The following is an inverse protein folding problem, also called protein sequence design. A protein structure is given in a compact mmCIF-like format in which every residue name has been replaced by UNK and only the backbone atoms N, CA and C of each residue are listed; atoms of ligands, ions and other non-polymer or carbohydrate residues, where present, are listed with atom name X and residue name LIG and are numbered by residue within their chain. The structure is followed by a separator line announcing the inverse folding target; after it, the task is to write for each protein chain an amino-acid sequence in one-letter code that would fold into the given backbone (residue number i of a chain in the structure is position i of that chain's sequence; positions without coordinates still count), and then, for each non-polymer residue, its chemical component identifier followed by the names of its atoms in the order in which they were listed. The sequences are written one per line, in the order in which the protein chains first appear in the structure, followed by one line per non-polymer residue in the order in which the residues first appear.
data_IF_099438649496
#
_entry.id   IF_099438649496
#
_cell.length_a   1.000
_cell.length_b   1.000
_cell.length_c   1.000
_cell.angle_alpha   90.00
_cell.angle_beta   90.00
_cell.angle_gamma   90.00
#
_symmetry.space_group_name_H-M   'P 1'
#
loop_
_entity.id
_entity.type
_entity.pdbx_description
1 polymer ?
#
# COMPACT_ATOMS: atom_id res chain seq x y z
N UNK A 1 3.40 41.53 -12.55
CA UNK A 1 3.61 40.13 -12.21
C UNK A 1 4.62 39.63 -10.69
N UNK A 2 4.19 38.61 -9.76
CA UNK A 2 4.39 38.47 -8.66
C UNK A 2 4.07 36.92 -8.99
N UNK A 3 5.25 36.43 -8.38
CA UNK A 3 5.70 34.75 -8.20
C UNK A 3 5.10 34.53 -6.89
N UNK A 4 4.81 33.50 -6.47
CA UNK A 4 3.95 33.15 -5.40
C UNK A 4 4.79 31.48 -5.41
N UNK A 5 5.56 31.25 -4.15
CA UNK A 5 6.03 30.54 -3.28
C UNK A 5 5.18 29.95 -2.17
N UNK A 6 4.86 28.53 -2.35
CA UNK A 6 4.15 28.08 -1.44
C UNK A 6 4.60 27.37 -0.68
N UNK A 7 5.53 27.78 0.22
CA UNK A 7 6.78 26.91 1.23
C UNK A 7 5.73 26.31 2.76
N UNK A 8 5.09 25.33 2.81
CA UNK A 8 4.91 24.40 3.73
C UNK A 8 4.80 25.16 5.37
N UNK A 9 3.82 24.86 6.20
CA UNK A 9 3.71 24.57 7.93
C UNK A 9 2.52 24.47 8.35
N UNK A 10 3.62 23.19 8.81
CA UNK A 10 2.69 22.95 9.45
C UNK A 10 3.01 23.22 11.40
N UNK A 11 1.70 23.77 11.69
CA UNK A 11 1.20 24.49 13.48
C UNK A 11 1.38 23.51 14.05
N UNK A 12 2.82 23.84 14.88
CA UNK A 12 3.51 23.09 16.10
C UNK A 12 2.29 24.27 17.41
N UNK A 13 1.29 23.95 18.40
CA UNK A 13 0.76 24.56 18.95
C UNK A 13 1.70 24.48 20.42
N UNK A 14 2.69 25.63 20.30
CA UNK A 14 3.37 25.45 21.80
C UNK A 14 2.07 26.34 22.67
N UNK A 15 1.45 25.33 23.86
CA UNK A 15 0.95 25.43 24.70
C UNK A 15 1.94 26.25 25.94
N UNK A 16 2.18 27.33 26.40
CA UNK A 16 2.50 28.22 26.89
C UNK A 16 2.27 27.53 28.57
N UNK A 17 2.75 27.06 29.81
CA UNK A 17 2.57 27.14 31.28
C UNK A 17 4.21 27.21 31.64
N UNK A 18 4.02 28.05 32.40
CA UNK A 18 4.86 28.39 33.93
C UNK A 18 6.04 28.96 34.16
N UNK A 19 6.31 29.95 34.27
CA UNK A 19 7.65 31.11 34.54
C UNK A 19 8.51 29.96 35.90
N UNK A 20 9.49 29.78 35.58
CA UNK A 20 10.98 29.97 36.75
C UNK A 20 11.75 30.43 35.77
N UNK A 21 11.79 31.79 36.38
CA UNK A 21 13.65 32.63 35.89
C UNK A 21 14.26 31.63 36.70
N UNK A 22 15.57 30.39 35.91
CA UNK A 22 16.48 29.84 36.82
C UNK A 22 17.33 29.40 35.51
N UNK A 23 18.84 30.46 35.63
CA UNK A 23 19.84 30.30 34.98
C UNK A 23 19.77 28.52 33.86
N UNK A 24 19.76 28.61 32.21
CA UNK A 24 20.66 27.79 31.92
C UNK A 24 21.82 27.46 32.19
N UNK A 25 21.92 26.61 32.58
CA UNK A 25 23.20 25.79 33.04
C UNK A 25 24.43 25.83 31.89
N UNK A 26 25.49 26.27 32.01
CA UNK A 26 26.79 26.48 31.32
C UNK A 26 26.38 25.05 30.22
N UNK A 27 26.04 25.00 29.03
CA UNK A 27 26.18 23.50 28.42
C UNK A 27 27.44 23.24 28.50
N UNK A 28 26.88 21.53 29.32
CA UNK A 28 28.24 21.13 29.80
C UNK A 28 28.44 20.06 28.34
N UNK A 29 30.23 20.68 28.13
CA UNK A 29 30.25 20.13 27.06
C UNK A 29 30.38 18.37 27.14
N UNK A 30 29.43 17.75 26.44
CA UNK A 30 28.91 16.25 26.97
C UNK A 30 30.50 16.00 26.11
N UNK A 31 31.16 14.50 27.27
CA UNK A 31 32.29 14.28 26.51
C UNK A 31 31.98 13.28 25.12
N UNK A 32 32.41 13.04 24.16
CA UNK A 32 32.39 12.43 23.22
C UNK A 32 31.65 10.84 23.37
N UNK A 33 32.43 10.60 24.51
CA UNK A 33 32.07 9.08 25.14
C UNK A 33 30.67 9.38 26.05
N UNK A 34 30.18 10.81 26.42
CA UNK A 34 29.13 10.49 26.76
C UNK A 34 27.72 10.40 25.51
N UNK A 35 28.15 10.96 24.23
CA UNK A 35 27.04 11.04 23.12
C UNK A 35 26.89 9.92 22.35
N UNK A 36 28.39 9.10 22.37
CA UNK A 36 28.34 7.73 21.76
C UNK A 36 27.68 6.55 22.93
N UNK A 37 27.57 6.78 23.87
CA UNK A 37 26.59 5.91 24.90
C UNK A 37 24.85 6.15 24.65
N UNK A 38 25.03 7.42 25.08
CA UNK A 38 22.86 8.60 24.83
C UNK A 38 22.92 7.84 23.42
N UNK A 39 23.43 7.84 21.95
CA UNK A 39 23.54 7.39 20.47
C UNK A 39 23.04 5.74 20.76
N UNK A 40 23.61 4.73 21.05
CA UNK A 40 23.60 3.59 21.44
C UNK A 40 22.20 3.06 22.17
N UNK A 41 21.67 3.56 23.03
CA UNK A 41 20.92 3.55 24.11
C UNK A 41 19.62 3.91 23.30
N UNK A 42 20.13 4.97 22.05
CA UNK A 42 18.67 5.45 21.85
C UNK A 42 18.52 4.21 20.25
N UNK A 43 19.85 3.99 19.93
CA UNK A 43 19.80 2.84 18.98
C UNK A 43 18.68 1.40 19.27
N UNK A 44 19.31 1.21 21.04
CA UNK A 44 18.87 0.01 21.16
C UNK A 44 17.32 0.39 21.73
N UNK A 45 16.71 1.36 21.87
CA UNK A 45 15.54 1.88 21.92
C UNK A 45 14.47 1.49 20.80
N UNK A 46 14.84 1.87 20.09
CA UNK A 46 14.83 2.16 18.37
C UNK A 46 14.64 0.54 17.87
N UNK A 47 15.44 -0.12 18.19
CA UNK A 47 15.61 -1.72 18.35
C UNK A 47 14.23 -2.27 18.87
N UNK A 48 14.36 -1.84 19.80
CA UNK A 48 13.25 -2.35 20.70
C UNK A 48 11.59 -2.05 20.74
N UNK A 49 11.74 -0.87 19.99
CA UNK A 49 10.58 -0.69 19.61
C UNK A 49 10.06 -1.07 18.50
N UNK A 50 10.78 -1.53 17.14
CA UNK A 50 10.77 -2.22 15.83
C UNK A 50 10.30 -3.47 16.42
N UNK A 51 11.21 -4.73 17.32
CA UNK A 51 10.39 -5.41 17.77
C UNK A 51 9.02 -5.74 17.82
N UNK A 52 8.39 -4.80 19.26
CA UNK A 52 7.06 -4.60 19.92
C UNK A 52 6.45 -4.14 18.58
N UNK A 53 6.60 -3.31 17.83
CA UNK A 53 5.94 -3.34 16.27
C UNK A 53 5.82 -4.62 15.50
N UNK A 54 6.43 -5.14 15.41
CA UNK A 54 6.76 -6.41 14.63
C UNK A 54 5.67 -7.73 15.12
N UNK A 55 5.74 -7.21 16.69
CA UNK A 55 5.02 -8.06 17.70
C UNK A 55 3.45 -7.95 17.56
N UNK A 56 3.06 -6.19 17.49
CA UNK A 56 1.80 -5.66 17.07
C UNK A 56 1.21 -6.00 15.71
N UNK A 57 1.86 -6.23 14.70
CA UNK A 57 1.57 -6.51 13.24
C UNK A 57 1.39 -8.03 13.50
N UNK A 58 0.31 -8.23 13.57
CA UNK A 58 -0.02 -10.12 12.97
C UNK A 58 0.16 -9.66 11.84
N UNK A 59 0.99 -10.50 11.09
CA UNK A 59 0.69 -10.68 9.40
C UNK A 59 -0.46 -10.74 8.97
N UNK A 60 -1.36 -9.79 8.49
CA UNK A 60 -2.84 -9.96 8.05
C UNK A 60 -3.03 -10.87 7.03
N UNK A 61 -3.88 -11.81 7.18
CA UNK A 61 -4.13 -13.13 6.73
C UNK A 61 -4.05 -12.68 5.24
N UNK A 62 -3.63 -12.65 3.89
CA UNK A 62 -3.42 -12.53 2.85
C UNK A 62 -4.51 -13.09 2.01
N UNK A 63 -5.35 -12.61 1.78
CA UNK A 63 -6.82 -13.35 1.53
C UNK A 63 -7.05 -12.93 -0.10
N UNK A 64 -6.53 -14.67 -0.93
CA UNK A 64 -7.14 -14.62 -2.63
C UNK A 64 -9.12 -13.87 -2.38
N UNK A 65 -9.10 -13.31 -3.60
CA UNK A 65 -9.75 -12.54 -4.09
C UNK A 65 -11.05 -13.78 -4.45
N UNK A 66 -12.43 -14.27 -3.71
CA UNK A 66 -13.46 -15.18 -4.17
C UNK A 66 -13.91 -14.73 -5.36
N UNK A 67 -13.52 -14.97 -6.72
CA UNK A 67 -14.33 -14.47 -7.62
C UNK A 67 -16.07 -15.10 -8.27
N UNK A 68 -15.89 -16.13 -7.20
CA UNK A 68 -17.58 -16.47 -7.50
C UNK A 68 -18.52 -15.64 -6.82
N UNK A 69 -18.01 -14.89 -5.46
CA UNK A 69 -18.41 -13.95 -4.59
C UNK A 69 -18.98 -12.62 -5.85
N UNK A 70 -17.56 -12.70 -6.84
CA UNK A 70 -18.21 -11.24 -7.80
C UNK A 70 -19.20 -11.32 -8.39
N UNK A 71 -19.83 -9.44 -7.94
CA UNK A 71 -21.16 -9.47 -8.97
C UNK A 71 -21.08 -9.59 -10.68
N UNK A 72 -22.04 -10.14 -11.47
CA UNK A 72 -21.98 -10.33 -12.76
C UNK A 72 -22.75 -9.04 -13.35
N UNK A 73 -22.05 -8.60 -14.27
CA UNK A 73 -22.68 -7.09 -15.33
C UNK A 73 -23.87 -8.12 -15.30
N UNK A 74 -24.91 -7.25 -15.33
CA UNK A 74 -26.54 -7.58 -15.61
C UNK A 74 -27.36 -7.88 -14.56
N UNK A 75 -26.59 -8.01 -13.58
CA UNK A 75 -27.55 -8.86 -12.52
C UNK A 75 -28.33 -7.28 -11.76
N UNK A 76 -29.60 -7.42 -11.25
CA UNK A 76 -30.67 -6.59 -11.15
C UNK A 76 -30.16 -5.59 -9.70
N UNK A 77 -29.44 -6.35 -8.68
CA UNK A 77 -29.41 -5.83 -7.66
C UNK A 77 -27.69 -5.35 -7.94
N UNK A 78 -26.42 -5.67 -9.12
CA UNK A 78 -25.75 -5.05 -9.47
C UNK A 78 -24.77 -4.29 -8.38
N UNK A 79 -25.55 -3.25 -7.76
CA UNK A 79 -24.65 -2.25 -7.44
C UNK A 79 -24.33 -2.63 -5.71
N UNK A 80 -25.61 -3.21 -5.22
CA UNK A 80 -25.48 -3.69 -4.09
C UNK A 80 -24.39 -5.32 -3.71
N UNK A 81 -24.62 -5.70 -4.34
CA UNK A 81 -23.50 -6.79 -4.92
C UNK A 81 -21.87 -6.05 -5.02
N UNK A 82 -21.89 -5.40 -5.69
CA UNK A 82 -20.42 -4.51 -5.98
C UNK A 82 -19.99 -4.12 -4.48
N UNK A 83 -20.97 -3.28 -3.33
CA UNK A 83 -20.96 -2.88 -2.57
C UNK A 83 -20.51 -3.98 -1.33
N UNK A 84 -21.44 -5.20 -1.38
CA UNK A 84 -21.33 -5.94 -0.61
C UNK A 84 -19.31 -7.10 -0.80
N UNK A 85 -19.34 -7.21 -2.16
CA UNK A 85 -18.28 -7.42 -2.29
C UNK A 85 -17.12 -6.69 -1.87
N UNK A 86 -17.44 -4.91 -2.15
CA UNK A 86 -15.74 -4.38 -1.22
C UNK A 86 -16.30 -4.30 -0.02
N UNK A 87 -16.78 -4.39 0.54
CA UNK A 87 -16.90 -4.65 2.21
C UNK A 87 -16.22 -5.75 2.47
N UNK A 88 -16.07 -6.87 1.83
CA UNK A 88 -16.12 -7.89 1.99
C UNK A 88 -14.23 -7.74 2.41
N UNK A 89 -13.73 -7.12 1.42
CA UNK A 89 -12.00 -6.85 1.08
C UNK A 89 -11.76 -5.54 1.41
N UNK A 90 -12.55 -4.64 1.33
CA UNK A 90 -11.94 -3.13 1.70
C UNK A 90 -10.76 -3.09 3.20
N UNK A 91 -9.88 -2.88 3.20
CA UNK A 91 -9.17 -2.69 4.31
C UNK A 91 -8.17 -3.95 4.27
N UNK A 92 -8.38 -5.06 3.90
CA UNK A 92 -7.60 -6.09 4.06
C UNK A 92 -6.41 -6.30 3.00
N UNK A 93 -5.42 -7.13 2.89
CA UNK A 93 -4.24 -7.54 2.54
C UNK A 93 -5.03 -9.19 1.24
N UNK A 94 -5.01 -8.67 0.29
CA UNK A 94 -5.89 -9.29 -0.93
C UNK A 94 -4.27 -9.84 -2.12
N UNK A 95 -5.02 -11.05 -2.66
CA UNK A 95 -4.30 -11.75 -3.59
C UNK A 95 -5.18 -11.48 -4.97
N UNK A 96 -4.49 -11.29 -5.90
CA UNK A 96 -5.18 -11.67 -7.36
C UNK A 96 -4.24 -11.97 -8.20
N UNK A 97 -4.67 -12.63 -9.18
CA UNK A 97 -3.75 -13.92 -10.35
C UNK A 97 -4.40 -13.40 -11.60
N UNK A 98 -3.91 -12.78 -11.93
CA UNK A 98 -4.70 -12.80 -13.90
C UNK A 98 -3.20 -11.68 -14.97
N UNK A 99 -3.99 -11.47 -15.86
CA UNK A 99 -2.86 -10.89 -17.00
C UNK A 99 -2.82 -9.79 -16.77
N UNK A 100 -1.64 -8.62 -16.51
CA UNK A 100 -1.55 -7.21 -16.16
C UNK A 100 -1.19 -6.71 -17.37
N UNK A 101 -2.15 -5.48 -17.58
CA UNK A 101 -1.67 -4.38 -18.71
C UNK A 101 -1.27 -3.28 -18.28
N UNK A 102 -0.29 -3.00 -18.34
CA UNK A 102 0.35 -1.32 -17.70
C UNK A 102 -0.17 -0.03 -17.98
N UNK A 103 -0.93 0.90 -17.17
CA UNK A 103 -2.07 2.02 -17.80
C UNK A 103 -1.55 3.45 -17.81
N UNK A 104 -0.25 3.27 -16.85
CA UNK A 104 1.03 4.34 -17.15
C UNK A 104 2.12 4.05 -15.98
N UNK A 105 2.92 4.17 -16.74
CA UNK A 105 4.05 4.60 -16.33
C UNK A 105 4.75 6.24 -16.22
N UNK A 106 4.84 6.16 -14.97
CA UNK A 106 5.70 7.66 -14.64
C UNK A 106 5.58 7.93 -13.12
N UNK A 107 6.42 8.54 -12.43
CA UNK A 107 7.18 8.85 -11.20
C UNK A 107 6.95 7.89 -10.27
N UNK A 108 7.09 8.21 -9.21
CA UNK A 108 7.07 6.32 -7.95
C UNK A 108 5.42 6.31 -7.50
N UNK A 109 4.82 6.15 -8.53
CA UNK A 109 3.74 5.28 -8.52
C UNK A 109 3.31 4.79 -10.67
N UNK A 110 2.78 3.51 -10.45
CA UNK A 110 2.95 2.84 -11.66
C UNK A 110 1.47 2.21 -10.99
N UNK A 111 0.47 2.41 -12.39
CA UNK A 111 -0.78 2.03 -12.22
C UNK A 111 -1.10 0.85 -13.43
N UNK A 112 -1.51 -0.24 -13.46
CA UNK A 112 -1.54 -1.42 -14.13
C UNK A 112 -3.16 -1.90 -13.90
N UNK A 113 -4.05 -2.61 -14.44
CA UNK A 113 -5.06 -3.45 -14.47
C UNK A 113 -4.30 -5.06 -14.68
N UNK A 114 -4.90 -5.94 -13.69
CA UNK A 114 -5.01 -7.13 -13.74
C UNK A 114 -6.25 -7.97 -14.35
N UNK A 115 -6.42 -8.30 -15.31
CA UNK A 115 -7.68 -8.84 -16.24
C UNK A 115 -7.55 -10.57 -15.55
N UNK A 116 -8.73 -10.39 -14.68
CA UNK A 116 -9.11 -11.77 -14.14
C UNK A 116 -10.29 -12.96 -15.44
N UNK A 117 -9.87 -13.80 -15.62
CA UNK A 117 -11.23 -14.78 -15.86
C UNK A 117 -11.78 -15.61 -14.90
N UNK A 118 -12.93 -15.44 -15.05
CA UNK A 118 -14.22 -16.19 -14.16
C UNK A 118 -14.87 -17.21 -15.19
N UNK A 119 -15.02 -18.32 -14.53
CA UNK A 119 -15.73 -19.24 -15.47
C UNK A 119 -17.03 -19.30 -14.16
N UNK A 120 -18.10 -19.13 -14.67
CA UNK A 120 -19.31 -19.71 -14.33
C UNK A 120 -20.22 -20.56 -14.72
N UNK A 121 -20.09 -22.08 -14.28
CA UNK A 121 -20.70 -22.79 -15.13
C UNK A 121 -20.30 -22.70 -16.54
N UNK A 122 -21.35 -22.20 -17.55
CA UNK A 122 -21.15 -22.29 -18.97
C UNK A 122 -20.55 -20.79 -19.77
N UNK A 123 -20.45 -19.68 -18.51
CA UNK A 123 -20.75 -18.37 -19.19
C UNK A 123 -19.02 -17.94 -18.49
N UNK A 124 -18.15 -17.65 -19.16
CA UNK A 124 -16.83 -17.20 -18.44
C UNK A 124 -17.32 -15.09 -19.11
N UNK A 125 -16.79 -14.56 -17.86
CA UNK A 125 -16.85 -13.58 -17.53
C UNK A 125 -15.51 -12.85 -17.07
N UNK A 126 -14.85 -11.80 -17.67
CA UNK A 126 -13.71 -11.03 -17.40
C UNK A 126 -13.74 -10.04 -16.43
N UNK A 127 -13.10 -10.01 -15.29
CA UNK A 127 -13.33 -9.14 -14.61
C UNK A 127 -11.60 -8.40 -14.32
N UNK A 128 -11.76 -7.04 -14.19
CA UNK A 128 -10.15 -6.18 -14.02
C UNK A 128 -10.53 -5.47 -12.90
N UNK A 129 -8.91 -5.82 -12.15
CA UNK A 129 -9.06 -5.04 -11.20
C UNK A 129 -7.70 -3.99 -11.37
N UNK A 130 -7.94 -2.89 -10.63
CA UNK A 130 -6.93 -1.99 -11.04
C UNK A 130 -5.42 -1.97 -9.73
N UNK A 131 -4.69 -1.87 -10.11
CA UNK A 131 -3.64 -2.38 -8.98
C UNK A 131 -2.43 -1.07 -8.99
N UNK A 132 -2.09 -0.83 -8.02
CA UNK A 132 -0.89 0.15 -7.85
C UNK A 132 0.16 0.23 -7.10
N UNK A 133 1.35 0.14 -8.07
CA UNK A 133 2.83 -0.43 -7.09
C UNK A 133 3.36 1.16 -7.12
N UNK A 134 3.78 1.22 -5.78
CA UNK A 134 4.72 2.50 -5.00
C UNK A 134 6.20 2.02 -4.91
N UNK A 135 6.55 2.78 -5.50
CA UNK A 135 8.61 2.95 -5.39
C UNK A 135 8.85 1.53 -5.83
N UNK A 136 8.83 0.77 -6.65
CA UNK A 136 8.83 0.01 -7.25
C UNK A 136 9.48 -0.18 -8.68
N UNK A 137 10.61 -0.70 -8.77
CA UNK A 137 11.31 -1.24 -9.98
C UNK A 137 10.39 -1.35 -11.21
N UNK A 138 10.23 0.03 -12.20
CA UNK A 138 9.36 -0.01 -13.45
C UNK A 138 9.88 -1.49 -14.49
N UNK A 139 10.98 -1.78 -14.96
CA UNK A 139 11.58 -2.62 -15.08
C UNK A 139 10.88 -4.04 -14.93
N UNK A 140 10.74 -3.94 -13.62
CA UNK A 140 9.95 -5.65 -13.18
C UNK A 140 8.64 -5.47 -13.10
N UNK A 141 8.05 -4.21 -12.77
CA UNK A 141 6.33 -4.61 -13.82
C UNK A 141 6.08 -5.24 -15.10
N UNK A 142 7.37 -4.31 -15.62
CA UNK A 142 7.27 -4.04 -17.39
C UNK A 142 7.58 -5.87 -17.52
N UNK A 143 8.31 -6.38 -17.10
CA UNK A 143 9.17 -7.89 -17.38
C UNK A 143 8.18 -8.82 -17.13
N UNK A 144 7.18 -8.61 -16.20
CA UNK A 144 6.41 -9.41 -14.93
C UNK A 144 5.00 -9.09 -15.91
N UNK A 145 4.22 -8.04 -17.31
CA UNK A 145 3.66 -7.87 -17.46
C UNK A 145 3.31 -8.64 -19.07
N UNK A 146 5.04 -9.23 -19.48
CA UNK A 146 5.19 -9.59 -20.80
C UNK A 146 5.22 -10.75 -20.33
N UNK A 147 5.41 -11.84 -19.25
CA UNK A 147 5.90 -12.77 -19.12
C UNK A 147 4.53 -13.54 -18.98
N UNK A 148 3.42 -13.13 -18.84
CA UNK A 148 1.97 -14.13 -18.85
C UNK A 148 1.06 -13.58 -18.00
N UNK A 149 0.54 -14.45 -16.70
CA UNK A 149 0.24 -14.72 -15.58
C UNK A 149 0.64 -14.22 -14.65
N UNK A 150 0.25 -13.36 -13.69
CA UNK A 150 1.20 -12.39 -12.37
C UNK A 150 0.14 -12.57 -11.49
N UNK A 151 0.49 -13.06 -10.21
CA UNK A 151 0.18 -13.07 -8.79
C UNK A 151 0.61 -11.60 -8.43
N UNK A 152 -0.40 -11.22 -7.87
CA UNK A 152 -0.30 -9.76 -7.07
C UNK A 152 -0.92 -9.01 -5.76
N UNK A 153 -0.04 -8.95 -4.82
CA UNK A 153 -0.97 -8.57 -3.39
C UNK A 153 -0.50 -7.33 -2.93
N UNK A 154 -1.48 -6.98 -2.15
CA UNK A 154 -1.01 -5.70 -1.70
C UNK A 154 -2.95 -5.32 -1.22
N UNK A 155 -2.86 -3.98 -0.75
CA UNK A 155 -4.28 -3.81 0.19
C UNK A 155 -5.18 -3.30 -0.69
N UNK A 156 -6.54 -4.29 -0.79
CA UNK A 156 -7.77 -3.48 -1.13
C UNK A 156 -8.44 -2.73 -0.61
N UNK A 157 -8.66 -1.47 -1.47
CA UNK A 157 -9.37 -0.45 -1.58
C UNK A 157 -10.87 -0.13 -2.15
N UNK A 158 -11.61 0.79 -1.63
CA UNK A 158 -12.58 0.75 -2.52
C UNK A 158 -12.12 1.91 -3.49
N UNK A 159 -11.97 0.87 -5.14
CA UNK A 159 -11.81 2.01 -5.70
C UNK A 159 -12.54 3.21 -6.77
N UNK A 160 -12.79 3.87 -7.23
CA UNK A 160 -13.88 4.36 -7.95
C UNK A 160 -14.70 4.35 -9.27
N UNK A 161 -14.09 3.12 -9.38
CA UNK A 161 -14.34 2.43 -11.08
C UNK A 161 -15.10 1.16 -10.87
N UNK A 162 -16.26 0.78 -9.57
CA UNK A 162 -17.20 0.69 -8.73
C UNK A 162 -15.95 -1.23 -8.55
N UNK A 163 -15.02 -1.87 -9.01
CA UNK A 163 -14.82 -2.95 -8.76
C UNK A 163 -13.71 -2.87 -6.83
N UNK A 164 -12.72 -3.12 -7.03
CA UNK A 164 -11.55 -2.57 -6.50
C UNK A 164 -10.37 -2.11 -6.66
N UNK A 165 -9.43 -1.57 -5.87
CA UNK A 165 -7.83 -0.99 -6.49
C UNK A 165 -7.44 -1.40 -5.38
N UNK A 166 -5.99 -2.08 -5.77
CA UNK A 166 -5.12 -2.73 -4.51
C UNK A 166 -3.89 -1.61 -4.75
N UNK A 167 -4.02 -1.25 -3.58
CA UNK A 167 -2.81 -0.63 -3.37
C UNK A 167 -1.26 -1.31 -3.10
N UNK A 168 -0.32 -0.43 -2.90
CA UNK A 168 0.80 -0.39 -2.35
C UNK A 168 1.48 -2.06 -2.95
N UNK A 169 0.98 -2.67 -4.39
CA UNK A 169 1.25 -3.68 -4.76
C UNK A 169 2.38 -4.17 -4.79
N UNK A 170 3.00 -5.36 -4.48
CA UNK A 170 3.88 -6.77 -4.90
C UNK A 170 3.50 -7.74 -5.84
N UNK A 171 4.64 -8.04 -6.57
CA UNK A 171 4.40 -9.19 -7.76
C UNK A 171 4.85 -10.06 -6.98
N UNK A 172 4.12 -11.25 -6.84
CA UNK A 172 4.23 -12.90 -5.81
C UNK A 172 4.63 -13.39 -6.25
N UNK A 173 4.19 -13.73 -7.68
CA UNK A 173 4.43 -14.54 -8.76
C UNK A 173 4.51 -14.26 -10.18
N UNK A 174 5.05 -15.11 -11.17
CA UNK A 174 4.92 -14.74 -12.46
C UNK A 174 5.12 -15.99 -13.07
N UNK A 175 3.71 -16.61 -13.45
CA UNK A 175 3.74 -18.02 -14.45
C UNK A 175 3.55 -17.67 -16.09
N UNK A 176 4.72 -18.06 -16.64
CA UNK A 176 5.13 -17.96 -17.89
C UNK A 176 4.06 -18.39 -18.89
N UNK A 177 3.74 -17.95 -19.76
CA UNK A 177 2.27 -18.52 -20.87
C UNK A 177 3.32 -19.01 -21.53
N UNK A 178 2.56 -20.67 -21.60
CA UNK A 178 3.36 -21.69 -21.60
C UNK A 178 3.36 -21.96 -23.44
N UNK A 179 4.85 -22.18 -24.15
CA UNK A 179 4.83 -21.64 -25.62
C UNK A 179 4.07 -22.98 -26.36
#
# INVERSE_FOLDING_TARGET
MRVFFFCVSASLVVSAASTRAGQDPPAKERSPDTIRKELKDARDRVAALEVELAKTEKPGEVVAIDWELAPASGDEDSKSKYAAFRKRYNGKDVTVTGHMSIKSLGGRKITAEVSVKVQRGEVMAKKVVSVVFQDTDQKKIEDAARAGEVTVAGKAEGGPTGFLTIQDCKIIAVVPAKK
#
